data_IF_549752996909
#
_entry.id   IF_549752996909
#
_cell.length_a   1.000
_cell.length_b   1.000
_cell.length_c   1.000
_cell.angle_alpha   90.00
_cell.angle_beta   90.00
_cell.angle_gamma   90.00
#
_symmetry.space_group_name_H-M   'P 1'
#
loop_
_entity.id
_entity.type
_entity.pdbx_description
1 polymer ?
#
# COMPACT_ATOMS: atom_id res chain seq x y z
N UNK A 1 -1.91 -32.00 -18.67
CA UNK A 1 -1.92 -30.91 -17.36
C UNK A 1 -1.31 -29.77 -18.72
N UNK A 2 -2.24 -29.38 -18.16
CA UNK A 2 -2.31 -27.48 -19.04
C UNK A 2 -1.09 -26.76 -18.35
N UNK A 3 0.07 -25.91 -19.08
CA UNK A 3 0.82 -24.95 -18.66
C UNK A 3 0.42 -23.67 -18.10
N UNK A 4 -0.12 -24.01 -16.52
CA UNK A 4 -0.62 -23.00 -15.94
C UNK A 4 -0.05 -22.13 -16.15
N UNK A 5 -0.19 -20.61 -16.57
CA UNK A 5 0.42 -19.86 -16.64
C UNK A 5 -1.09 -18.72 -15.85
N UNK A 6 -0.06 -18.28 -14.45
CA UNK A 6 -1.44 -17.46 -13.65
C UNK A 6 -1.07 -15.54 -13.84
N UNK A 7 -1.82 -15.01 -13.85
CA UNK A 7 -1.15 -13.15 -14.01
C UNK A 7 -2.46 -12.99 -12.74
N UNK A 8 -1.88 -11.97 -11.96
CA UNK A 8 -2.15 -11.16 -10.87
C UNK A 8 -1.57 -9.69 -10.52
N UNK A 9 -2.96 -9.10 -10.52
CA UNK A 9 -2.78 -7.64 -10.34
C UNK A 9 -2.58 -7.60 -8.56
N UNK A 10 -1.07 -6.77 -8.50
CA UNK A 10 -0.71 -6.50 -6.88
C UNK A 10 -1.11 -4.80 -6.70
N UNK A 11 -2.35 -4.51 -6.32
CA UNK A 11 -2.62 -3.25 -6.63
C UNK A 11 -2.14 -2.70 -5.03
N UNK A 12 -1.38 -1.34 -5.44
CA UNK A 12 -1.49 -0.64 -4.01
C UNK A 12 -2.24 0.00 -3.41
N UNK A 13 -1.95 0.24 -1.92
CA UNK A 13 -2.38 1.27 -1.24
C UNK A 13 -2.26 1.87 -0.68
N UNK A 14 -2.88 2.97 0.07
CA UNK A 14 -2.88 4.04 0.68
C UNK A 14 -3.38 4.25 2.02
N UNK A 15 -2.91 4.85 2.97
CA UNK A 15 -3.79 5.32 4.44
C UNK A 15 -4.64 6.58 4.23
N UNK A 16 -6.01 6.82 4.46
CA UNK A 16 -6.82 7.58 4.33
C UNK A 16 -6.91 8.54 5.82
N UNK A 17 -6.56 7.51 6.75
CA UNK A 17 -5.83 8.23 8.06
C UNK A 17 -5.36 7.23 9.00
N UNK A 18 -4.10 8.17 9.22
CA UNK A 18 -3.33 6.98 9.55
C UNK A 18 -2.76 8.03 11.46
N UNK A 19 -3.46 7.07 12.51
CA UNK A 19 -3.02 7.74 14.03
C UNK A 19 -2.17 6.66 14.53
N UNK A 20 -1.37 7.48 15.68
CA UNK A 20 -0.48 6.54 16.48
C UNK A 20 -0.96 6.71 17.83
N UNK A 21 -1.49 5.57 18.37
CA UNK A 21 -2.03 5.76 20.14
C UNK A 21 -1.24 5.71 21.06
N UNK A 22 0.20 5.03 20.75
CA UNK A 22 1.23 4.87 21.91
C UNK A 22 2.42 4.21 21.43
N UNK A 23 3.24 4.45 22.10
CA UNK A 23 4.41 3.43 21.96
C UNK A 23 4.07 1.99 22.95
N UNK A 24 4.54 0.70 22.34
CA UNK A 24 4.05 -0.88 23.19
C UNK A 24 5.40 -1.00 23.80
N UNK A 25 5.85 -1.85 24.75
CA UNK A 25 6.30 -2.17 25.16
C UNK A 25 7.78 -3.39 24.77
N UNK A 26 7.11 -3.76 23.61
CA UNK A 26 7.93 -4.65 22.69
C UNK A 26 8.55 -3.87 21.54
N UNK A 27 8.64 -2.43 21.47
CA UNK A 27 9.02 -1.56 20.53
C UNK A 27 8.25 -0.95 19.42
N UNK A 28 7.38 -1.91 19.05
CA UNK A 28 6.65 -1.13 18.33
C UNK A 28 5.63 -0.34 18.89
N UNK A 29 4.62 0.44 17.64
CA UNK A 29 3.66 1.65 18.13
C UNK A 29 1.91 0.68 17.40
N UNK A 30 1.45 1.31 18.61
CA UNK A 30 -0.24 0.65 18.40
C UNK A 30 -0.92 1.20 17.68
N UNK A 31 -1.22 1.34 16.69
CA UNK A 31 -1.40 1.81 15.43
C UNK A 31 -3.38 2.04 14.90
N UNK A 32 -4.12 2.81 14.73
CA UNK A 32 -5.24 3.11 14.05
C UNK A 32 -5.28 3.87 12.71
N UNK A 33 -5.84 3.01 11.68
CA UNK A 33 -5.68 3.84 10.63
C UNK A 33 -6.47 3.22 10.00
N UNK A 34 -7.41 3.82 8.68
CA UNK A 34 -7.88 3.22 7.65
C UNK A 34 -7.03 3.36 6.31
N UNK A 35 -7.32 1.93 6.15
CA UNK A 35 -6.05 1.38 4.57
C UNK A 35 -7.29 1.84 3.81
N UNK A 36 -6.77 2.26 2.24
CA UNK A 36 -7.49 1.78 0.80
C UNK A 36 -6.79 1.47 -0.03
N UNK A 37 -7.17 0.41 -0.86
CA UNK A 37 -6.55 -0.37 -2.24
C UNK A 37 -6.96 0.58 -3.44
N UNK A 38 -5.90 1.19 -4.16
CA UNK A 38 -6.11 1.94 -5.35
C UNK A 38 -5.73 1.17 -6.55
N UNK A 39 -6.02 1.66 -7.81
CA UNK A 39 -5.68 1.21 -9.17
C UNK A 39 -4.61 0.90 -9.54
N UNK A 40 -3.68 1.62 -9.15
CA UNK A 40 -1.81 1.69 -9.49
C UNK A 40 -1.60 0.27 -8.96
N UNK A 41 -0.90 -0.32 -10.03
CA UNK A 41 -0.71 -1.81 -9.33
C UNK A 41 0.60 -2.13 -9.84
N UNK A 42 1.25 -3.53 -9.24
CA UNK A 42 2.31 -4.24 -10.50
C UNK A 42 1.49 -5.61 -11.20
N UNK A 43 2.11 -6.03 -11.50
CA UNK A 43 1.75 -6.85 -12.49
C UNK A 43 2.69 -8.39 -12.86
N UNK A 44 2.39 -9.24 -11.74
CA UNK A 44 2.82 -10.62 -11.86
C UNK A 44 2.85 -11.74 -12.54
N UNK A 45 3.31 -11.81 -13.31
CA UNK A 45 3.11 -13.61 -14.38
C UNK A 45 4.03 -14.48 -12.88
N UNK A 46 3.42 -15.97 -12.59
CA UNK A 46 3.54 -16.72 -12.32
C UNK A 46 3.65 -18.24 -13.30
N UNK A 47 4.64 -18.90 -13.42
CA UNK A 47 4.40 -19.99 -14.39
C UNK A 47 5.21 -21.37 -13.58
N UNK A 48 4.48 -22.05 -13.09
CA UNK A 48 4.62 -23.53 -12.51
C UNK A 48 6.00 -24.34 -13.24
N UNK A 49 6.96 -24.56 -12.80
CA UNK A 49 8.03 -25.39 -12.90
C UNK A 49 8.21 -26.59 -12.62
N UNK A 50 9.19 -27.15 -13.17
CA UNK A 50 9.54 -29.01 -12.94
C UNK A 50 10.19 -29.21 -11.65
N UNK A 51 11.14 -28.10 -11.88
CA UNK A 51 12.15 -27.75 -10.43
C UNK A 51 11.29 -27.68 -8.95
N UNK A 52 12.37 -27.40 -8.51
CA UNK A 52 11.96 -26.96 -6.94
C UNK A 52 12.17 -25.64 -6.79
N UNK A 53 13.00 -24.63 -7.79
CA UNK A 53 13.33 -23.32 -7.42
C UNK A 53 12.49 -22.48 -7.70
N UNK A 54 12.54 -21.79 -6.87
CA UNK A 54 11.77 -20.12 -7.08
C UNK A 54 12.97 -18.60 -7.75
N UNK A 55 12.49 -18.73 -9.26
CA UNK A 55 13.03 -17.45 -9.81
C UNK A 55 12.31 -16.41 -9.81
N UNK A 56 12.89 -15.27 -9.42
CA UNK A 56 12.50 -13.71 -9.73
C UNK A 56 13.22 -13.05 -11.28
N UNK A 57 12.25 -12.61 -11.99
CA UNK A 57 12.77 -11.72 -12.61
C UNK A 57 11.87 -10.30 -12.98
N UNK A 58 12.51 -9.52 -13.34
CA UNK A 58 12.02 -8.23 -13.40
C UNK A 58 11.89 -6.94 -14.14
N UNK A 59 11.17 -6.37 -15.06
CA UNK A 59 11.76 -5.43 -15.79
C UNK A 59 12.47 -3.75 -14.84
N UNK A 60 12.52 -3.97 -13.81
CA UNK A 60 12.86 -2.90 -12.41
C UNK A 60 14.18 -3.72 -12.63
N UNK A 61 15.51 -2.56 -12.54
CA UNK A 61 16.88 -3.31 -12.04
C UNK A 61 16.80 -2.53 -10.77
N UNK A 62 16.25 -2.08 -9.47
CA UNK A 62 16.33 -1.77 -8.44
C UNK A 62 15.60 -2.32 -7.61
N UNK A 63 15.45 -3.55 -7.30
CA UNK A 63 15.00 -4.69 -6.55
C UNK A 63 15.96 -5.69 -6.49
N UNK A 64 16.06 -6.32 -5.42
CA UNK A 64 17.01 -7.67 -4.95
C UNK A 64 15.94 -8.76 -5.63
N UNK A 65 16.24 -9.85 -6.22
CA UNK A 65 15.70 -10.94 -7.11
C UNK A 65 15.87 -12.36 -6.39
N UNK A 66 16.34 -12.18 -5.11
CA UNK A 66 16.65 -13.27 -3.88
C UNK A 66 15.72 -13.94 -3.30
N UNK A 67 16.70 -14.16 -1.84
CA UNK A 67 15.70 -14.16 -0.64
C UNK A 67 15.33 -13.15 0.05
N UNK A 68 15.68 -11.57 0.09
CA UNK A 68 15.45 -10.54 0.21
C UNK A 68 14.33 -10.14 0.09
N UNK A 69 13.91 -10.74 -1.56
CA UNK A 69 12.36 -10.34 -1.95
C UNK A 69 11.25 -10.66 -0.92
N UNK A 70 10.15 -10.18 -1.11
CA UNK A 70 9.12 -10.53 0.01
C UNK A 70 8.14 -11.44 -1.22
N UNK A 71 8.41 -11.65 -2.42
CA UNK A 71 8.16 -12.46 -3.05
C UNK A 71 8.06 -14.05 -3.19
N UNK A 72 9.56 -14.16 -2.67
CA UNK A 72 10.57 -15.13 -2.33
C UNK A 72 10.21 -15.62 -1.23
N UNK A 73 10.16 -14.52 -0.22
CA UNK A 73 9.63 -15.07 1.08
C UNK A 73 8.21 -15.85 1.82
N UNK A 74 7.43 -15.13 0.64
CA UNK A 74 6.08 -15.61 0.85
C UNK A 74 5.72 -17.04 -0.02
N UNK A 75 6.73 -17.19 -1.02
CA UNK A 75 6.63 -18.22 -1.82
C UNK A 75 6.98 -19.65 -0.45
N UNK A 76 7.98 -19.22 0.12
CA UNK A 76 8.50 -20.20 0.84
C UNK A 76 7.92 -20.62 2.29
N UNK A 77 7.11 -19.18 2.54
CA UNK A 77 5.96 -19.13 3.76
C UNK A 77 4.63 -20.27 3.68
N UNK A 78 4.11 -20.20 2.14
CA UNK A 78 3.21 -20.86 1.78
C UNK A 78 3.61 -22.17 1.49
N UNK A 79 5.23 -22.60 0.94
CA UNK A 79 5.72 -23.90 0.92
C UNK A 79 5.77 -24.69 1.90
N UNK A 80 5.72 -23.74 3.14
CA UNK A 80 6.10 -24.32 4.28
C UNK A 80 4.90 -25.02 4.78
N UNK A 81 3.80 -24.35 4.45
CA UNK A 81 2.16 -24.21 5.43
C UNK A 81 2.01 -25.20 4.52
N UNK A 82 1.74 -25.30 3.49
CA UNK A 82 1.42 -27.02 2.63
C UNK A 82 2.03 -28.10 2.28
N UNK A 83 3.26 -28.33 3.53
CA UNK A 83 3.87 -29.35 3.59
C UNK A 83 4.26 -29.68 1.76
N UNK A 84 4.78 -28.90 0.92
CA UNK A 84 5.18 -29.30 -0.48
C UNK A 84 5.29 -28.24 -1.21
N UNK A 85 6.26 -28.27 -2.34
CA UNK A 85 7.19 -27.30 -2.53
C UNK A 85 7.11 -27.63 -4.00
N UNK A 86 7.10 -26.62 -5.03
CA UNK A 86 7.41 -27.08 -6.37
C UNK A 86 8.04 -25.80 -7.06
N UNK A 87 8.78 -25.90 -7.77
CA UNK A 87 9.35 -24.52 -8.82
C UNK A 87 8.22 -23.79 -9.80
N UNK A 88 8.35 -22.27 -9.21
CA UNK A 88 7.92 -21.50 -9.44
C UNK A 88 8.93 -20.24 -10.59
N UNK A 89 8.45 -20.10 -11.43
CA UNK A 89 9.45 -19.03 -11.96
C UNK A 89 8.53 -17.39 -12.50
N UNK A 90 8.62 -16.43 -11.56
CA UNK A 90 7.86 -15.23 -11.51
C UNK A 90 8.46 -13.69 -12.14
N UNK A 91 7.67 -13.55 -13.07
CA UNK A 91 7.60 -12.20 -13.92
C UNK A 91 7.22 -10.92 -13.28
N UNK A 92 7.93 -10.05 -12.93
CA UNK A 92 7.26 -8.31 -11.94
C UNK A 92 7.27 -7.40 -12.59
N UNK A 93 6.53 -7.06 -13.46
CA UNK A 93 6.39 -5.67 -13.68
C UNK A 93 6.05 -4.42 -13.22
N UNK A 94 6.71 -3.89 -12.44
CA UNK A 94 6.96 -2.85 -11.23
C UNK A 94 6.61 -1.85 -12.27
N UNK A 95 5.31 -1.13 -11.68
CA UNK A 95 5.16 -0.02 -11.81
C UNK A 95 4.62 1.05 -10.59
N UNK A 96 4.23 0.16 -8.76
CA UNK A 96 4.19 1.07 -7.88
C UNK A 96 5.58 1.79 -7.59
N UNK A 97 5.53 2.82 -7.28
CA UNK A 97 6.86 3.38 -6.93
C UNK A 97 7.81 2.44 -5.70
N UNK A 98 9.29 2.44 -5.54
CA UNK A 98 9.63 1.69 -4.21
C UNK A 98 10.11 2.55 -3.40
N UNK A 99 9.83 2.05 -1.39
CA UNK A 99 10.09 2.85 -0.82
C UNK A 99 9.37 3.69 -0.54
N UNK A 100 7.63 4.20 -1.13
CA UNK A 100 6.82 4.75 -1.33
C UNK A 100 5.25 4.70 0.11
N UNK A 101 5.51 4.30 0.74
CA UNK A 101 4.50 4.15 1.80
C UNK A 101 3.77 3.64 1.37
N UNK A 102 3.37 2.75 0.08
CA UNK A 102 2.42 2.32 -0.49
C UNK A 102 2.19 1.13 -0.85
N UNK A 103 3.03 0.30 0.44
CA UNK A 103 3.27 -1.60 0.41
C UNK A 103 3.77 -2.11 -1.05
N UNK A 104 4.28 -1.70 -1.93
CA UNK A 104 4.18 -2.20 -3.34
C UNK A 104 5.07 -3.74 -2.87
N UNK A 105 5.92 -3.81 -2.04
CA UNK A 105 6.50 -5.21 -2.40
C UNK A 105 5.82 -6.29 -1.33
N UNK A 106 4.74 -5.74 -0.33
CA UNK A 106 3.79 -6.49 0.19
C UNK A 106 2.64 -6.89 -0.37
N UNK A 107 2.47 -6.04 -1.18
CA UNK A 107 1.25 -6.51 -2.23
C UNK A 107 1.62 -7.44 -3.27
N UNK A 108 2.52 -7.21 -3.83
CA UNK A 108 3.86 -8.27 -4.36
C UNK A 108 3.86 -9.80 -3.85
N UNK A 109 3.94 -9.86 -2.27
CA UNK A 109 3.90 -10.90 -1.69
C UNK A 109 2.73 -11.86 -1.64
N UNK A 110 1.21 -10.65 -1.82
CA UNK A 110 0.50 -11.11 -1.51
C UNK A 110 -0.26 -11.67 -2.50
N UNK A 111 0.28 -11.29 -3.96
CA UNK A 111 -0.38 -11.72 -5.23
C UNK A 111 0.26 -12.90 -5.49
N UNK A 112 1.47 -12.97 -4.50
CA UNK A 112 2.38 -14.76 -4.70
C UNK A 112 1.14 -15.91 -3.49
N UNK A 113 0.95 -15.26 -3.01
CA UNK A 113 0.04 -16.18 -1.66
C UNK A 113 -0.79 -16.51 -2.78
N UNK A 114 -1.60 -15.82 -3.30
CA UNK A 114 -3.15 -16.34 -4.02
C UNK A 114 -2.74 -16.77 -5.51
N UNK A 115 -1.46 -16.40 -6.36
CA UNK A 115 -1.11 -17.09 -6.83
C UNK A 115 -0.69 -18.47 -6.97
N UNK A 116 0.05 -19.21 -5.86
CA UNK A 116 0.82 -20.00 -5.43
C UNK A 116 -0.25 -21.14 -4.77
N UNK A 117 -1.19 -20.42 -4.62
CA UNK A 117 -2.90 -21.40 -3.92
C UNK A 117 -3.90 -21.81 -4.93
N UNK A 118 -3.72 -20.79 -5.88
CA UNK A 118 -4.01 -21.81 -7.18
C UNK A 118 -3.19 -22.48 -7.58
N UNK A 119 -1.92 -22.22 -8.12
CA UNK A 119 -1.34 -23.44 -8.38
C UNK A 119 -1.23 -24.35 -7.89
N UNK A 120 -1.20 -24.89 -6.62
CA UNK A 120 -2.06 -25.69 -5.73
C UNK A 120 -3.17 -26.34 -5.51
N UNK A 121 -4.20 -25.82 -6.25
CA UNK A 121 -5.40 -26.21 -6.42
C UNK A 121 -5.89 -25.83 -4.91
N UNK A 122 -6.25 -24.75 -4.85
CA UNK A 122 -6.76 -24.20 -3.40
C UNK A 122 -6.55 -24.23 -2.24
N UNK A 123 -5.37 -25.17 -1.28
CA UNK A 123 -4.92 -25.48 -0.25
C UNK A 123 -5.96 -24.90 0.64
N UNK A 124 -5.53 -23.81 0.62
CA UNK A 124 -5.68 -22.77 1.80
C UNK A 124 -7.18 -21.49 1.45
N UNK A 125 -8.07 -21.52 2.83
CA UNK A 125 -8.61 -20.38 2.46
C UNK A 125 -7.90 -18.86 2.49
N UNK A 126 -8.50 -17.84 2.24
CA UNK A 126 -7.95 -16.61 2.73
C UNK A 126 -7.78 -16.23 3.52
N UNK A 127 -8.58 -16.77 4.85
CA UNK A 127 -8.51 -16.43 6.20
C UNK A 127 -7.13 -17.16 6.50
N UNK A 128 -6.92 -18.38 6.18
CA UNK A 128 -5.36 -18.80 6.32
C UNK A 128 -4.26 -18.56 6.00
N UNK A 129 -4.34 -18.21 4.73
CA UNK A 129 -3.62 -17.30 4.02
C UNK A 129 -2.68 -15.83 4.56
N UNK A 130 -3.98 -15.04 5.18
CA UNK A 130 -3.63 -13.93 5.50
C UNK A 130 -3.22 -14.05 7.08
N UNK A 131 -3.44 -15.24 7.67
CA UNK A 131 -2.58 -15.78 9.07
C UNK A 131 -1.23 -15.92 8.90
N UNK A 132 -0.88 -16.78 7.84
CA UNK A 132 0.52 -17.07 7.64
C UNK A 132 1.04 -15.41 6.43
N UNK A 133 0.44 -14.88 6.34
CA UNK A 133 1.14 -13.56 5.57
C UNK A 133 1.85 -13.15 6.51
N UNK A 134 1.36 -12.87 7.82
CA UNK A 134 1.74 -11.80 8.78
C UNK A 134 3.35 -12.49 9.49
N UNK A 135 3.64 -13.53 8.62
CA UNK A 135 5.18 -13.52 8.74
C UNK A 135 6.15 -13.43 7.69
N UNK A 136 5.35 -12.61 6.38
CA UNK A 136 5.99 -11.75 5.43
C UNK A 136 6.30 -10.88 5.66
N UNK A 137 5.06 -9.96 6.03
CA UNK A 137 5.07 -8.80 6.81
C UNK A 137 3.79 -7.74 7.26
N UNK A 138 3.17 -7.26 8.36
CA UNK A 138 2.29 -6.39 8.61
C UNK A 138 1.20 -5.95 7.58
N UNK A 139 1.54 -5.47 6.49
CA UNK A 139 0.87 -5.06 5.82
C UNK A 139 0.07 -6.44 4.00
N UNK A 140 0.84 -7.70 4.42
CA UNK A 140 0.90 -8.31 3.62
C UNK A 140 -0.90 -8.77 3.67
N UNK A 141 -1.44 -9.07 4.83
CA UNK A 141 -2.69 -9.58 5.04
C UNK A 141 -3.63 -8.74 4.76
N UNK A 142 -3.48 -7.47 4.81
CA UNK A 142 -4.28 -6.26 3.90
C UNK A 142 -4.35 -6.39 2.86
N UNK A 143 -3.52 -6.57 2.04
CA UNK A 143 -3.29 -6.52 0.45
C UNK A 143 -3.59 -8.23 0.61
N UNK A 144 -3.67 -9.33 0.98
CA UNK A 144 -4.59 -10.18 0.22
C UNK A 144 -6.32 -9.74 0.43
N UNK A 145 -6.22 -9.45 1.74
CA UNK A 145 -7.82 -8.86 2.08
C UNK A 145 -8.13 -7.70 0.47
N UNK A 146 -7.87 -6.69 0.45
CA UNK A 146 -8.06 -5.08 -0.45
C UNK A 146 -8.93 -4.84 0.23
N UNK A 147 -9.12 -3.87 -0.84
CA UNK A 147 -10.56 -2.77 -0.55
C UNK A 147 -10.64 -1.65 0.25
N UNK A 148 -11.58 -1.33 1.61
CA UNK A 148 -11.31 -0.63 2.71
C UNK A 148 -11.20 -1.40 3.94
N UNK A 149 -10.46 -0.59 4.58
CA UNK A 149 -10.46 -1.60 5.88
C UNK A 149 -9.69 -0.63 7.33
N UNK A 150 -10.38 -0.66 8.54
CA UNK A 150 -9.63 -0.46 9.17
C UNK A 150 -8.86 -1.37 10.20
N UNK A 151 -7.29 -0.91 10.19
CA UNK A 151 -6.36 -1.37 10.63
C UNK A 151 -6.13 -1.00 11.53
N UNK A 152 -5.71 -1.93 12.83
CA UNK A 152 -5.36 -1.50 14.34
C UNK A 152 -4.07 -2.35 14.90
N UNK A 153 -3.89 -2.41 16.50
CA UNK A 153 -2.71 -3.16 16.99
C UNK A 153 -1.07 -2.44 15.76
N UNK A 154 -0.24 -3.69 15.42
CA UNK A 154 0.76 -3.00 14.85
C UNK A 154 0.13 -2.88 13.00
N UNK A 155 -1.10 -2.84 12.74
CA UNK A 155 -1.30 -3.07 11.55
C UNK A 155 -2.05 -4.49 11.19
N UNK A 156 -1.93 -5.14 11.91
CA UNK A 156 -2.30 -6.44 11.59
C UNK A 156 -4.09 -6.83 11.81
N UNK A 157 -4.56 -5.68 12.50
CA UNK A 157 -5.80 -6.63 13.06
C UNK A 157 -6.67 -5.59 12.48
N UNK A 158 -7.73 -6.47 10.94
CA UNK A 158 -8.13 -5.75 10.28
C UNK A 158 -9.70 -6.16 10.70
N UNK A 159 -10.35 -4.82 9.86
CA UNK A 159 -11.82 -4.88 9.70
C UNK A 159 -12.46 -4.63 8.51
N UNK A 160 -13.06 -4.99 7.63
CA UNK A 160 -13.15 -5.17 6.46
C UNK A 160 -14.27 -3.90 6.73
N UNK A 161 -14.43 -3.01 5.47
CA UNK A 161 -15.34 -1.71 5.47
C UNK A 161 -15.66 -1.43 4.37
N UNK A 162 -17.08 -1.04 4.42
CA UNK A 162 -17.70 -0.72 2.86
C UNK A 162 -16.90 0.04 2.11
N UNK A 163 -17.21 0.02 0.75
CA UNK A 163 -15.82 0.42 -0.14
C UNK A 163 -16.23 2.20 0.02
N UNK A 164 -14.99 2.55 -0.14
CA UNK A 164 -15.16 4.20 0.08
C UNK A 164 -15.66 4.68 -1.57
N UNK A 165 -16.53 5.83 -1.69
CA UNK A 165 -17.41 6.52 -2.59
C UNK A 165 -16.49 6.64 -3.62
N UNK A 166 -16.61 6.62 -5.12
CA UNK A 166 -15.74 6.80 -6.22
C UNK A 166 -15.22 8.05 -6.29
N UNK A 167 -13.72 8.03 -6.52
CA UNK A 167 -13.21 9.30 -6.51
C UNK A 167 -11.69 8.96 -7.50
N UNK A 168 -11.35 10.47 -8.38
CA UNK A 168 -9.98 10.08 -8.96
C UNK A 168 -8.83 10.67 -8.03
N UNK A 169 -7.29 10.21 -8.05
CA UNK A 169 -6.59 10.46 -7.08
C UNK A 169 -5.44 10.71 -8.24
N UNK A 170 -4.53 11.77 -7.99
CA UNK A 170 -3.03 12.04 -8.20
C UNK A 170 -2.13 11.53 -6.94
N UNK A 171 -1.45 10.36 -7.33
CA UNK A 171 -0.30 9.88 -6.66
C UNK A 171 1.08 10.77 -7.19
N UNK A 172 1.47 11.42 -6.22
CA UNK A 172 3.29 12.06 -6.64
C UNK A 172 4.42 11.49 -5.79
N UNK A 173 5.19 10.46 -6.24
CA UNK A 173 6.38 9.99 -5.23
C UNK A 173 7.36 11.41 -5.42
N UNK A 174 7.94 11.85 -4.75
CA UNK A 174 9.69 12.87 -4.86
C UNK A 174 10.61 12.10 -4.90
N UNK A 175 11.59 12.41 -5.75
CA UNK A 175 12.92 11.12 -5.98
C UNK A 175 13.49 12.00 -4.44
N UNK A 176 12.95 10.85 -3.45
CA UNK A 176 13.81 10.88 -1.70
C UNK A 176 13.26 9.39 -1.59
N UNK A 177 13.76 9.05 -0.87
CA UNK A 177 13.49 7.79 0.54
C UNK A 177 13.57 8.07 1.60
N UNK A 178 12.39 7.42 2.52
CA UNK A 178 12.31 7.78 3.58
C UNK A 178 11.95 6.48 4.34
N UNK A 179 12.72 5.87 5.02
CA UNK A 179 12.88 5.19 6.48
C UNK A 179 11.71 5.02 7.18
N UNK A 180 10.73 4.00 6.90
CA UNK A 180 9.67 3.82 7.96
C UNK A 180 10.09 4.24 9.25
N UNK A 181 10.93 3.41 10.18
CA UNK A 181 12.28 2.90 10.89
C UNK A 181 12.51 4.52 11.33
N UNK A 182 13.25 5.62 10.71
CA UNK A 182 13.04 6.55 11.01
C UNK A 182 11.60 6.99 11.52
N UNK A 183 10.90 7.66 10.82
CA UNK A 183 9.38 7.93 10.84
C UNK A 183 9.36 7.61 12.47
N UNK A 184 9.09 6.56 12.79
CA UNK A 184 8.54 5.94 13.81
C UNK A 184 9.70 6.25 15.21
N UNK A 185 10.64 6.36 14.87
CA UNK A 185 11.52 6.35 16.22
C UNK A 185 11.81 7.91 16.43
N UNK A 186 11.60 9.20 15.56
CA UNK A 186 11.16 10.07 15.82
C UNK A 186 9.87 10.69 16.33
N UNK A 187 8.88 9.99 15.71
CA UNK A 187 7.51 10.31 16.33
C UNK A 187 7.31 10.09 17.87
N UNK A 188 7.05 12.00 18.31
CA UNK A 188 6.85 11.46 19.64
C UNK A 188 5.06 11.83 20.05
N UNK A 189 4.94 10.57 20.16
CA UNK A 189 3.24 10.36 20.45
C UNK A 189 2.35 11.44 21.02
N UNK A 190 3.59 11.40 21.94
CA UNK A 190 3.48 12.41 24.00
C UNK A 190 2.75 13.47 23.06
N UNK A 191 3.72 14.33 22.03
CA UNK A 191 3.21 15.82 21.98
C UNK A 191 2.83 15.92 20.53
N UNK A 192 1.46 14.98 19.97
CA UNK A 192 0.45 15.66 19.40
C UNK A 192 0.01 16.36 19.77
N UNK A 193 -0.35 17.61 18.38
CA UNK A 193 -1.59 18.73 19.35
C UNK A 193 -3.07 18.41 18.33
N UNK A 194 -2.86 17.02 17.62
CA UNK A 194 -4.21 16.90 17.53
C UNK A 194 -4.11 15.05 16.63
N UNK A 195 -4.97 14.20 16.55
CA UNK A 195 -5.12 12.81 16.63
C UNK A 195 -6.30 13.10 15.08
N UNK A 196 -6.08 12.29 13.58
CA UNK A 196 -7.43 12.10 12.97
C UNK A 196 -8.46 11.60 13.09
N UNK A 197 -9.44 12.17 13.10
CA UNK A 197 -10.40 11.61 13.51
C UNK A 197 -10.89 10.15 12.88
N UNK A 198 -9.82 8.94 12.80
CA UNK A 198 -10.43 7.86 12.38
C UNK A 198 -11.91 7.03 12.84
N UNK A 199 -12.59 7.45 13.81
CA UNK A 199 -13.84 6.85 14.24
C UNK A 199 -15.14 7.47 13.22
N UNK A 200 -14.96 8.88 12.99
CA UNK A 200 -15.83 9.58 12.28
C UNK A 200 -15.16 9.75 10.73
N UNK A 201 -14.44 9.18 10.62
CA UNK A 201 -13.78 8.67 9.33
C UNK A 201 -14.70 7.19 8.80
N UNK A 202 -14.26 6.57 9.64
CA UNK A 202 -15.21 5.43 9.41
C UNK A 202 -16.79 5.29 9.59
N UNK A 203 -17.72 6.52 10.07
CA UNK A 203 -18.85 6.26 9.87
C UNK A 203 -19.30 7.13 9.13
N UNK A 204 -18.52 8.36 8.40
CA UNK A 204 -18.74 8.70 7.01
C UNK A 204 -18.08 7.73 5.91
N UNK A 205 -17.25 6.53 5.48
CA UNK A 205 -17.12 5.14 4.64
C UNK A 205 -18.89 4.68 4.66
N UNK A 206 -19.20 3.87 6.14
CA UNK A 206 -20.49 3.23 6.23
C UNK A 206 -21.46 3.97 5.76
N UNK A 207 -21.97 5.56 5.52
CA UNK A 207 -22.57 6.46 4.93
C UNK A 207 -22.50 6.67 3.66
N UNK A 208 -21.26 5.99 3.00
CA UNK A 208 -21.06 6.41 1.22
C UNK A 208 -20.75 8.18 1.78
N UNK A 209 -20.43 8.84 2.52
CA UNK A 209 -19.96 10.16 2.79
C UNK A 209 -18.50 10.68 2.19
N UNK A 210 -18.21 11.07 0.89
CA UNK A 210 -16.66 11.19 0.37
C UNK A 210 -16.75 12.14 0.82
N UNK A 211 -17.55 13.59 1.10
CA UNK A 211 -17.15 14.87 1.69
C UNK A 211 -16.57 14.23 3.17
N UNK A 212 -17.17 13.65 3.93
CA UNK A 212 -17.08 13.26 5.48
C UNK A 212 -15.56 12.11 5.47
N UNK A 213 -15.61 11.65 4.50
CA UNK A 213 -13.92 11.49 4.54
C UNK A 213 -12.87 12.10 4.38
N UNK A 214 -13.05 12.96 3.39
CA UNK A 214 -11.80 13.70 2.74
C UNK A 214 -11.76 14.69 3.73
N UNK A 215 -12.53 15.26 3.78
CA UNK A 215 -12.82 16.33 5.51
C UNK A 215 -11.77 15.91 6.77
N UNK A 216 -11.84 14.70 6.73
CA UNK A 216 -11.12 13.87 7.85
C UNK A 216 -9.37 13.00 7.71
N UNK A 217 -9.19 13.53 6.61
CA UNK A 217 -7.46 13.19 6.17
C UNK A 217 -6.84 13.22 7.16
N UNK A 218 -6.05 12.43 7.39
CA UNK A 218 -5.14 13.13 8.68
C UNK A 218 -3.69 11.90 8.66
N UNK A 219 -2.59 12.07 8.84
CA UNK A 219 -1.71 10.88 9.25
C UNK A 219 -0.76 11.89 10.46
N UNK A 220 -0.60 11.10 11.02
CA UNK A 220 0.52 12.34 12.00
C UNK A 220 2.07 11.75 12.13
N UNK A 221 2.44 11.47 10.88
CA UNK A 221 3.89 10.63 10.55
C UNK A 221 4.22 11.91 9.94
N UNK A 222 3.19 12.75 9.42
CA UNK A 222 3.67 14.31 8.70
C UNK A 222 4.20 14.64 9.39
N UNK A 223 3.99 14.87 10.58
CA UNK A 223 4.55 15.94 11.96
C UNK A 223 6.26 16.08 11.99
N UNK A 224 6.67 14.50 11.68
CA UNK A 224 7.72 14.17 11.29
C UNK A 224 8.88 14.14 9.72
N UNK A 225 8.06 13.62 8.86
CA UNK A 225 8.39 13.50 7.27
C UNK A 225 8.47 14.88 6.55
N UNK A 226 7.26 15.67 7.16
CA UNK A 226 7.22 16.82 6.45
C UNK A 226 8.33 17.84 6.64
N UNK A 227 8.67 17.92 8.29
CA UNK A 227 9.98 18.79 8.66
C UNK A 227 11.22 18.28 7.56
N UNK A 228 11.37 16.90 7.95
CA UNK A 228 12.56 16.40 7.20
C UNK A 228 12.70 16.64 5.83
N UNK A 229 11.82 16.74 5.12
CA UNK A 229 11.31 16.46 3.66
C UNK A 229 10.28 17.69 3.35
N UNK A 230 10.76 18.92 3.11
CA UNK A 230 9.58 20.51 2.74
C UNK A 230 8.97 19.65 1.56
N UNK A 231 9.93 19.46 0.36
CA UNK A 231 8.94 18.99 -0.79
C UNK A 231 7.69 18.31 -0.57
N UNK A 232 7.42 17.41 0.03
CA UNK A 232 6.36 16.44 0.64
C UNK A 232 5.33 17.88 0.84
N UNK A 233 5.40 18.45 1.30
CA UNK A 233 4.37 19.83 1.74
C UNK A 233 4.03 20.67 0.59
N UNK A 234 5.29 21.08 -0.18
CA UNK A 234 4.98 21.46 -1.28
C UNK A 234 4.25 21.07 -2.60
N UNK A 235 3.99 19.73 -2.11
CA UNK A 235 3.74 18.71 -3.44
C UNK A 235 1.58 19.34 -3.19
N UNK A 236 1.75 18.43 -1.80
CA UNK A 236 0.39 18.86 -1.00
C UNK A 236 -0.14 19.97 -1.70
N UNK A 237 0.48 21.52 -1.56
CA UNK A 237 -0.04 22.41 -1.26
C UNK A 237 0.07 22.70 -3.08
N UNK A 238 0.51 22.03 -3.75
CA UNK A 238 0.45 22.53 -5.59
C UNK A 238 -1.06 21.78 -5.64
N UNK A 239 -1.24 20.26 -5.30
CA UNK A 239 -2.49 19.67 -5.14
C UNK A 239 -3.53 20.72 -5.30
N UNK A 240 -3.49 20.81 -4.37
CA UNK A 240 -4.60 21.96 -3.38
C UNK A 240 -4.97 23.33 -4.64
N UNK A 241 -4.02 23.93 -4.78
CA UNK A 241 -4.25 25.11 -5.24
C UNK A 241 -4.36 24.64 -6.93
N UNK A 242 -4.69 23.20 -7.12
CA UNK A 242 -4.57 22.65 -8.73
C UNK A 242 -6.36 21.96 -8.40
N UNK A 243 -7.18 22.58 -7.53
CA UNK A 243 -8.42 21.66 -7.54
C UNK A 243 -8.40 20.41 -6.90
N UNK A 244 -7.63 19.85 -6.21
CA UNK A 244 -7.77 18.57 -5.53
C UNK A 244 -8.64 18.84 -3.89
N UNK A 245 -9.54 18.29 -3.57
CA UNK A 245 -10.50 18.33 -2.07
C UNK A 245 -9.87 18.41 -1.23
N UNK A 246 -9.00 17.43 -1.60
CA UNK A 246 -7.75 17.37 -0.24
C UNK A 246 -6.60 16.81 -0.73
N UNK A 247 -5.72 17.10 0.05
CA UNK A 247 -4.22 16.07 -0.06
C UNK A 247 -3.34 15.48 0.82
N UNK A 248 -2.44 14.24 1.04
CA UNK A 248 -2.11 13.92 2.57
C UNK A 248 -0.85 12.96 1.48
N UNK A 249 0.39 13.01 2.74
CA UNK A 249 0.56 12.00 2.69
C UNK A 249 0.90 10.20 2.93
N UNK A 250 0.96 9.41 2.21
CA UNK A 250 0.43 7.82 2.29
C UNK A 250 1.62 7.08 3.50
N UNK A 251 0.97 6.19 4.38
CA UNK A 251 2.42 6.09 5.06
C UNK A 251 3.75 7.19 5.81
N UNK A 252 4.39 6.43 5.75
CA UNK A 252 5.52 6.89 6.41
C UNK A 252 6.00 7.88 5.09
N UNK A 253 5.40 8.31 4.04
CA UNK A 253 5.87 8.83 3.20
C UNK A 253 6.83 7.77 2.17
N UNK A 254 7.32 8.61 1.38
CA UNK A 254 7.23 10.31 0.93
C UNK A 254 6.19 10.51 -0.04
N UNK A 255 5.31 9.39 -0.71
CA UNK A 255 4.06 9.68 -1.70
C UNK A 255 2.83 10.71 -0.87
N UNK A 256 2.98 11.79 -1.88
CA UNK A 256 1.30 12.33 -1.55
C UNK A 256 0.43 11.75 -2.24
N UNK A 257 -0.72 11.28 -1.96
CA UNK A 257 -2.21 11.25 -2.70
C UNK A 257 -2.94 12.84 -2.84
N UNK A 258 -3.27 12.88 -3.61
CA UNK A 258 -4.36 13.88 -3.88
C UNK A 258 -5.63 13.48 -4.15
N UNK A 259 -7.09 13.87 -3.84
CA UNK A 259 -8.33 13.83 -4.39
C UNK A 259 -8.80 13.97 -5.02
N UNK A 260 -9.63 14.11 -5.97
CA UNK A 260 -10.20 14.91 -7.02
C UNK A 260 -11.55 14.29 -7.56
N UNK A 261 -12.40 15.58 -7.64
CA UNK A 261 -13.65 15.25 -7.90
C UNK A 261 -14.38 15.18 -9.28
N UNK A 262 -13.23 15.33 -10.31
CA UNK A 262 -13.41 15.27 -11.65
C UNK A 262 -11.61 14.47 -12.04
N UNK A 263 -11.88 13.62 -13.07
CA UNK A 263 -10.81 13.37 -13.70
C UNK A 263 -9.23 14.47 -14.87
N UNK A 264 -10.31 15.00 -15.17
CA UNK A 264 -9.98 16.26 -16.30
C UNK A 264 -8.60 17.42 -15.12
N UNK A 265 -9.47 17.41 -14.03
CA UNK A 265 -8.85 18.06 -12.76
C UNK A 265 -7.54 17.33 -11.94
N UNK A 266 -7.44 15.72 -11.92
CA UNK A 266 -6.41 15.13 -11.60
C UNK A 266 -5.30 15.36 -13.16
N UNK A 267 -5.71 14.81 -14.12
CA UNK A 267 -4.84 14.79 -15.19
C UNK A 267 -4.19 16.16 -15.24
N UNK A 268 -5.16 17.33 -15.14
CA UNK A 268 -4.21 18.67 -15.17
C UNK A 268 -3.35 18.91 -14.23
N UNK A 269 -3.79 18.51 -12.95
CA UNK A 269 -3.06 18.63 -11.58
C UNK A 269 -1.22 17.94 -11.54
N UNK A 270 -1.70 16.34 -12.04
CA UNK A 270 -0.77 15.05 -12.09
C UNK A 270 0.34 15.96 -13.61
N UNK A 271 0.16 16.78 -14.26
CA UNK A 271 0.83 17.39 -15.50
C UNK A 271 1.57 18.41 -14.53
N UNK A 272 0.68 19.29 -13.82
CA UNK A 272 1.50 20.33 -13.46
C UNK A 272 2.90 20.35 -12.22
N UNK A 273 2.21 19.15 -11.32
CA UNK A 273 3.22 18.57 -10.57
C UNK A 273 4.47 17.77 -11.13
N UNK A 274 4.22 17.23 -12.44
CA UNK A 274 5.21 16.58 -13.38
C UNK A 274 6.35 17.85 -13.39
N UNK A 275 5.72 18.80 -14.33
CA UNK A 275 6.53 19.83 -14.84
C UNK A 275 7.36 20.69 -13.32
N UNK A 276 6.97 21.25 -12.19
CA UNK A 276 6.82 22.19 -11.80
C UNK A 276 8.22 21.18 -10.60
N UNK A 277 7.86 20.09 -10.08
CA UNK A 277 8.42 19.53 -9.45
C UNK A 277 9.78 18.52 -9.99
N UNK A 278 9.40 18.69 -11.18
CA UNK A 278 10.37 17.63 -12.63
C UNK A 278 10.25 16.04 -12.22
N UNK A 279 9.11 15.66 -11.59
CA UNK A 279 8.97 14.29 -10.85
C UNK A 279 8.62 13.65 -12.66
N UNK A 280 9.31 12.19 -12.21
CA UNK A 280 9.27 10.55 -12.80
C UNK A 280 7.51 10.20 -12.33
N UNK A 281 7.64 9.85 -11.01
CA UNK A 281 6.43 9.06 -10.56
C UNK A 281 5.20 9.25 -9.90
N UNK A 282 4.78 9.94 -11.16
CA UNK A 282 3.41 10.55 -10.93
C UNK A 282 2.19 10.15 -11.68
N UNK A 283 1.38 9.64 -11.32
CA UNK A 283 0.22 8.81 -11.40
C UNK A 283 -1.22 9.30 -11.22
N UNK A 284 -2.25 9.45 -12.50
CA UNK A 284 -3.44 8.99 -12.18
C UNK A 284 -4.18 8.22 -11.89
N UNK A 285 -5.08 7.98 -10.93
CA UNK A 285 -5.70 6.51 -10.89
C UNK A 285 -7.29 6.14 -10.28
N UNK A 286 -7.49 5.86 -9.34
CA UNK A 286 -8.37 5.68 -8.29
C UNK A 286 -8.82 4.99 -7.33
N UNK A 287 -9.41 5.19 -6.41
CA UNK A 287 -9.86 3.87 -5.42
C UNK A 287 -10.57 3.11 -6.24
N UNK A 288 -10.52 1.65 -5.67
CA UNK A 288 -9.84 -0.19 -6.25
C UNK A 288 -10.67 -0.89 -5.30
N UNK A 289 -11.28 -1.88 -5.87
CA UNK A 289 -11.99 -3.07 -4.62
C UNK A 289 -13.14 -2.41 -4.16
N UNK A 290 -14.29 -1.79 -5.23
CA UNK A 290 -15.60 -1.43 -5.41
C UNK A 290 -16.55 -2.74 -5.95
#
# INVERSE_FOLDING_TARGET
MGNGQIIKDAHAKINLGLDVLRKREDGYHEVKMIMQTIGLHDTLTFKRTEDEEIVIESDSGKLPLDEHNLIYKAAKVFFEEIGQAFGVHVFLEKRIPIAAGMAGGSTDAAATFEALNELAGFPCSQEKLMEIAVRVGADVPYCIMKGTALSEGIGEILTALPPVAPANLVIAKPDIDVSTAFVYKNLKVNELDSHPDIDGMRAAIEKNDLQGVTERLGNVLETVTIPAHPIIGQIKACCMANGAVNALMSGSGPTVFAIFDSPVKAEQAAEKIRSEFQLHEVYVTEFWGQ
#
